data_IF_891795084955
#
_entry.id   IF_891795084955
#
_cell.length_a   1.000
_cell.length_b   1.000
_cell.length_c   1.000
_cell.angle_alpha   90.00
_cell.angle_beta   90.00
_cell.angle_gamma   90.00
#
_symmetry.space_group_name_H-M   'P 1'
#
loop_
_entity.id
_entity.type
_entity.pdbx_description
1 polymer ?
#
# COMPACT_ATOMS: atom_id res chain seq x y z
N UNK A 1 -4.40 -10.96 30.57
CA UNK A 1 -5.45 -11.50 30.60
C UNK A 1 -6.24 -11.81 32.13
N UNK A 2 -7.13 -11.52 32.47
CA UNK A 2 -7.75 -12.60 33.89
C UNK A 2 -9.11 -13.08 33.43
N UNK A 3 -8.64 -13.84 34.78
CA UNK A 3 -9.55 -15.36 34.53
C UNK A 3 -11.00 -14.71 35.27
N UNK A 4 -12.40 -15.51 34.05
CA UNK A 4 -13.68 -15.29 34.75
C UNK A 4 -13.96 -16.52 34.96
N UNK A 5 -14.80 -16.91 36.01
CA UNK A 5 -16.07 -17.72 35.91
C UNK A 5 -15.94 -19.15 35.05
N UNK A 6 -15.96 -18.85 34.26
CA UNK A 6 -16.49 -19.78 32.46
C UNK A 6 -15.37 -19.39 31.41
N UNK A 7 -13.94 -18.54 32.32
CA UNK A 7 -13.47 -18.37 30.95
C UNK A 7 -12.53 -17.12 31.22
N UNK A 8 -12.23 -16.23 30.64
CA UNK A 8 -10.60 -15.59 30.58
C UNK A 8 -11.27 -14.44 29.63
N UNK A 9 -10.59 -13.06 30.30
CA UNK A 9 -10.50 -11.60 29.34
C UNK A 9 -9.53 -12.15 28.10
N UNK A 10 -9.39 -12.06 26.94
CA UNK A 10 -8.36 -11.77 26.20
C UNK A 10 -8.08 -10.65 25.66
N UNK A 11 -6.75 -10.04 25.67
CA UNK A 11 -6.41 -8.42 24.77
C UNK A 11 -5.73 -9.19 23.63
N UNK A 12 -6.19 -8.33 22.36
CA UNK A 12 -5.69 -8.81 20.94
C UNK A 12 -5.38 -7.73 20.31
N UNK A 13 -3.83 -8.05 20.35
CA UNK A 13 -3.15 -6.25 19.35
C UNK A 13 -2.21 -7.41 18.18
N UNK A 14 -2.70 -6.62 17.03
CA UNK A 14 -2.02 -6.81 16.02
C UNK A 14 -1.24 -5.53 15.71
N UNK A 15 0.07 -6.04 14.89
CA UNK A 15 1.31 -5.44 14.59
C UNK A 15 1.27 -5.29 13.66
N UNK A 16 1.18 -3.90 12.40
CA UNK A 16 1.72 -4.18 11.11
C UNK A 16 2.73 -4.13 10.81
N UNK A 17 3.93 -4.65 10.85
CA UNK A 17 5.31 -5.12 10.50
C UNK A 17 6.05 -4.42 9.54
N UNK A 18 5.04 -4.68 8.27
CA UNK A 18 5.33 -4.28 6.92
C UNK A 18 5.69 -2.58 6.46
N UNK A 19 6.99 -2.81 5.97
CA UNK A 19 7.59 -1.01 5.82
C UNK A 19 6.80 -0.49 5.49
N UNK A 20 5.96 -0.83 4.06
CA UNK A 20 5.13 0.05 2.83
C UNK A 20 3.93 -0.31 2.49
N UNK A 21 3.55 -1.31 3.54
CA UNK A 21 2.18 -1.87 3.17
C UNK A 21 1.06 -1.44 3.88
N UNK A 22 0.09 -0.90 3.77
CA UNK A 22 -1.11 -0.33 5.16
C UNK A 22 -1.94 -1.49 4.53
N UNK A 23 -2.62 -1.85 6.00
CA UNK A 23 -4.24 -2.47 6.07
C UNK A 23 -4.85 -0.85 5.80
N UNK A 24 -5.77 -0.83 4.45
CA UNK A 24 -6.74 0.65 4.10
C UNK A 24 -8.24 -0.08 4.50
N UNK A 25 -9.05 0.67 4.05
CA UNK A 25 -10.37 0.74 4.05
C UNK A 25 -10.79 -0.30 3.57
N UNK A 26 -11.58 -1.22 3.88
CA UNK A 26 -12.79 -1.16 4.60
C UNK A 26 -12.11 -1.64 6.47
N UNK A 27 -10.65 -1.67 6.00
CA UNK A 27 -9.67 -2.32 7.01
C UNK A 27 -9.60 -3.96 7.24
N UNK A 28 -9.53 -3.99 8.69
CA UNK A 28 -8.96 -5.55 9.14
C UNK A 28 -9.94 -6.28 9.04
N UNK A 29 -10.27 -7.75 8.66
CA UNK A 29 -11.22 -8.96 9.39
C UNK A 29 -10.09 -10.05 9.57
N UNK A 30 -10.30 -9.85 11.15
CA UNK A 30 -9.74 -11.34 11.77
C UNK A 30 -10.45 -12.50 12.71
N UNK A 31 -10.51 -13.60 11.74
CA UNK A 31 -11.48 -15.06 11.96
C UNK A 31 -10.07 -15.96 12.82
N UNK A 32 -10.80 -16.80 13.17
CA UNK A 32 -10.30 -17.81 13.78
C UNK A 32 -11.21 -18.80 14.11
N UNK A 33 -10.98 -20.33 14.20
CA UNK A 33 -11.63 -21.49 14.76
C UNK A 33 -11.26 -21.51 16.40
N UNK A 34 -12.37 -21.45 17.28
CA UNK A 34 -12.48 -21.89 18.26
C UNK A 34 -11.92 -23.54 18.67
N UNK A 35 -10.92 -23.81 19.96
CA UNK A 35 -10.80 -24.80 19.85
C UNK A 35 -11.30 -26.07 20.61
N UNK A 36 -12.83 -25.23 21.21
CA UNK A 36 -13.64 -26.13 21.97
C UNK A 36 -14.89 -25.28 21.38
N UNK A 37 -16.30 -25.68 22.08
CA UNK A 37 -17.11 -24.58 22.53
C UNK A 37 -17.27 -23.31 23.03
N UNK A 38 -15.96 -22.49 22.86
CA UNK A 38 -15.86 -21.18 23.11
C UNK A 38 -16.85 -20.09 22.90
N UNK A 39 -16.65 -19.09 23.37
CA UNK A 39 -18.31 -18.04 23.31
C UNK A 39 -17.83 -16.78 23.06
N UNK A 40 -18.00 -15.74 22.90
CA UNK A 40 -17.53 -14.52 22.74
C UNK A 40 -18.25 -13.78 23.85
N UNK A 41 -18.48 -13.48 24.97
CA UNK A 41 -19.72 -12.61 26.01
C UNK A 41 -20.00 -11.16 25.43
N UNK A 42 -18.50 -10.39 25.51
CA UNK A 42 -18.16 -9.34 25.49
C UNK A 42 -17.40 -8.99 24.18
N UNK A 43 -17.23 -7.85 23.39
CA UNK A 43 -16.13 -7.45 22.48
C UNK A 43 -16.17 -5.55 23.12
N UNK A 44 -14.81 -5.75 23.46
CA UNK A 44 -14.21 -3.92 23.72
C UNK A 44 -13.50 -3.63 22.19
N UNK A 45 -13.76 -2.62 21.60
CA UNK A 45 -12.75 -1.96 20.35
C UNK A 45 -12.78 -3.05 19.27
N UNK A 46 -13.77 -3.60 19.25
CA UNK A 46 -13.85 -4.67 17.91
C UNK A 46 -15.72 -5.20 18.01
N UNK A 47 -15.84 -5.61 17.32
CA UNK A 47 -17.40 -6.00 16.92
C UNK A 47 -17.28 -7.62 16.37
N UNK A 48 -18.22 -8.36 16.38
CA UNK A 48 -18.42 -9.93 15.80
C UNK A 48 -18.87 -9.49 14.58
N UNK A 49 -18.47 -9.97 13.42
CA UNK A 49 -19.70 -9.66 11.64
C UNK A 49 -20.55 -10.40 11.89
N UNK A 50 -20.96 -11.57 12.68
CA UNK A 50 -22.19 -12.29 12.73
C UNK A 50 -22.32 -13.02 14.35
N UNK A 51 -23.83 -12.65 14.91
CA UNK A 51 -23.53 -13.37 16.62
C UNK A 51 -23.68 -14.95 16.12
N UNK A 52 -23.99 -15.46 14.95
CA UNK A 52 -24.57 -17.01 14.84
C UNK A 52 -25.79 -17.55 15.86
N UNK A 53 -26.08 -18.93 15.83
CA UNK A 53 -26.91 -19.03 17.07
C UNK A 53 -26.49 -19.43 18.37
N UNK A 54 -27.35 -18.49 19.10
CA UNK A 54 -26.79 -18.41 20.61
C UNK A 54 -28.29 -19.21 21.12
N UNK A 55 -29.35 -20.05 20.92
CA UNK A 55 -30.47 -20.18 21.46
C UNK A 55 -30.45 -21.29 22.58
N UNK A 56 -29.33 -21.97 22.82
CA UNK A 56 -29.13 -22.48 24.01
C UNK A 56 -28.54 -21.88 25.37
N UNK A 57 -28.30 -20.39 25.27
CA UNK A 57 -27.97 -19.43 26.43
C UNK A 57 -30.01 -18.84 26.88
N UNK A 58 -30.44 -19.61 27.75
CA UNK A 58 -31.47 -19.26 28.19
C UNK A 58 -31.25 -17.39 29.21
N UNK A 59 -30.26 -17.14 29.49
CA UNK A 59 -30.31 -15.75 30.53
C UNK A 59 -29.35 -15.10 29.46
N UNK A 60 -28.23 -14.64 29.83
CA UNK A 60 -27.30 -13.63 28.88
C UNK A 60 -27.29 -13.83 27.95
N UNK A 61 -26.98 -13.35 26.70
CA UNK A 61 -27.39 -14.03 25.01
C UNK A 61 -25.80 -13.68 24.95
N UNK A 62 -24.22 -14.55 24.83
CA UNK A 62 -23.25 -14.19 24.10
C UNK A 62 -23.25 -12.89 23.07
N UNK A 63 -22.24 -11.92 22.61
CA UNK A 63 -21.86 -11.24 21.74
C UNK A 63 -21.99 -12.13 20.45
N UNK A 64 -21.43 -13.72 20.81
CA UNK A 64 -21.02 -14.41 19.55
C UNK A 64 -20.79 -15.47 19.59
N UNK A 65 -21.86 -16.09 19.15
CA UNK A 65 -21.62 -18.01 19.68
C UNK A 65 -21.01 -18.87 18.51
N UNK A 66 -20.68 -17.87 17.52
CA UNK A 66 -19.74 -18.76 16.06
C UNK A 66 -18.42 -19.79 16.77
N UNK A 67 -18.73 -21.06 16.13
CA UNK A 67 -17.24 -21.81 16.24
C UNK A 67 -16.01 -21.46 15.75
N UNK A 68 -16.40 -20.58 14.45
CA UNK A 68 -15.49 -19.81 13.43
C UNK A 68 -15.85 -18.19 13.51
N UNK A 69 -15.49 -17.22 14.50
CA UNK A 69 -15.93 -15.89 14.52
C UNK A 69 -14.79 -15.00 13.55
N UNK A 70 -15.59 -14.36 13.14
CA UNK A 70 -14.65 -13.12 12.66
C UNK A 70 -15.21 -11.91 13.11
N UNK A 71 -14.67 -10.83 13.04
CA UNK A 71 -14.42 -9.73 14.21
C UNK A 71 -13.35 -8.52 13.00
N UNK A 72 -13.96 -7.42 13.74
CA UNK A 72 -13.48 -6.05 12.50
C UNK A 72 -13.07 -5.14 13.70
N UNK A 73 -12.89 -4.41 13.61
CA UNK A 73 -12.64 -2.93 14.30
C UNK A 73 -13.85 -2.15 14.05
N UNK A 74 -14.11 -1.29 15.52
CA UNK A 74 -14.71 -0.24 15.32
C UNK A 74 -14.35 0.81 14.44
N UNK A 75 -15.80 1.61 13.96
CA UNK A 75 -15.56 2.84 13.47
C UNK A 75 -14.87 4.11 14.24
N UNK A 76 -14.77 5.09 13.44
CA UNK A 76 -14.18 6.15 14.32
C UNK A 76 -15.62 6.71 14.76
N UNK A 77 -15.29 7.15 16.22
CA UNK A 77 -16.65 7.91 16.44
C UNK A 77 -17.48 6.76 17.51
N UNK A 78 -16.73 5.57 17.61
CA UNK A 78 -17.64 4.37 18.99
C UNK A 78 -17.55 5.07 19.91
N UNK A 79 -18.55 5.10 20.98
CA UNK A 79 -18.84 5.29 22.25
C UNK A 79 -17.96 4.76 22.92
N UNK A 80 -17.09 6.04 24.32
CA UNK A 80 -16.19 5.86 25.02
C UNK A 80 -15.88 4.72 25.98
N UNK A 81 -17.38 3.95 25.82
CA UNK A 81 -17.57 2.70 26.56
C UNK A 81 -17.15 1.77 25.88
N UNK A 82 -17.20 2.00 24.40
CA UNK A 82 -16.98 0.80 23.49
C UNK A 82 -15.76 0.79 22.96
N UNK A 83 -14.76 1.42 23.40
CA UNK A 83 -13.41 2.16 23.12
C UNK A 83 -12.31 1.06 23.87
N UNK A 84 -11.28 0.81 23.13
CA UNK A 84 -10.08 0.44 23.49
C UNK A 84 -8.50 1.25 23.31
N UNK A 85 -7.77 0.83 23.68
CA UNK A 85 -6.45 1.77 23.16
C UNK A 85 -6.68 0.66 22.15
N UNK A 86 -5.91 1.95 21.00
CA UNK A 86 -5.14 1.80 19.30
C UNK A 86 -6.10 1.43 18.47
N UNK A 87 -7.66 0.85 19.37
CA UNK A 87 -9.12 0.76 18.11
C UNK A 87 -9.22 2.15 17.96
N UNK A 88 -10.59 1.53 16.64
CA UNK A 88 -11.56 2.31 16.41
C UNK A 88 -11.03 3.15 15.43
N UNK A 89 -10.63 2.62 14.31
CA UNK A 89 -9.82 3.37 13.25
C UNK A 89 -10.88 2.61 11.94
N UNK A 90 -11.73 1.54 11.79
CA UNK A 90 -12.59 1.18 11.19
C UNK A 90 -11.85 0.24 10.01
N UNK A 91 -10.48 -0.68 11.14
CA UNK A 91 -9.54 -1.37 10.91
C UNK A 91 -8.53 -0.93 10.06
N UNK A 92 -7.69 0.28 9.58
CA UNK A 92 -7.43 1.27 8.88
C UNK A 92 -5.85 0.62 9.83
N UNK A 93 -4.56 0.23 9.09
CA UNK A 93 -3.64 0.04 10.17
C UNK A 93 -2.42 1.24 9.27
N UNK A 94 -1.64 1.88 9.64
CA UNK A 94 -0.22 2.13 9.02
C UNK A 94 0.74 1.46 8.35
N UNK A 95 1.34 1.68 7.53
CA UNK A 95 3.00 0.76 7.74
C UNK A 95 3.53 1.07 8.48
N UNK A 96 4.34 0.13 9.15
CA UNK A 96 5.81 0.55 10.15
C UNK A 96 6.56 1.28 9.92
N UNK A 97 6.99 1.11 8.70
CA UNK A 97 7.93 2.40 7.99
C UNK A 97 7.67 3.53 7.78
N UNK A 98 6.07 3.79 7.88
CA UNK A 98 5.62 5.09 7.86
C UNK A 98 5.63 5.52 9.20
N UNK A 99 4.70 5.17 10.04
CA UNK A 99 4.53 5.70 11.22
C UNK A 99 3.70 4.70 12.16
N UNK A 100 5.15 3.99 12.60
CA UNK A 100 4.98 2.76 13.99
C UNK A 100 3.96 3.11 15.09
N UNK A 101 3.67 4.58 15.37
CA UNK A 101 2.50 4.73 16.29
C UNK A 101 0.93 4.27 15.76
N UNK A 102 0.85 4.35 14.48
CA UNK A 102 -0.50 4.04 14.04
C UNK A 102 -0.42 2.97 13.58
N UNK A 103 0.57 1.79 13.34
CA UNK A 103 0.95 0.87 12.79
C UNK A 103 0.69 -0.19 13.61
N UNK A 104 -0.75 -0.44 14.61
CA UNK A 104 -0.66 -0.90 15.54
C UNK A 104 -2.58 -1.10 15.82
N UNK A 105 -3.27 -1.80 16.05
CA UNK A 105 -4.50 -2.34 16.09
C UNK A 105 -4.76 -3.42 17.32
N UNK A 106 -5.98 -2.94 18.40
CA UNK A 106 -5.95 -3.53 20.00
C UNK A 106 -7.43 -3.53 19.92
N UNK A 107 -7.79 -4.73 20.70
CA UNK A 107 -8.76 -5.12 21.38
C UNK A 107 -9.36 -6.03 22.57
N UNK A 108 -10.16 -6.06 23.30
CA UNK A 108 -10.46 -6.93 24.62
C UNK A 108 -11.70 -7.81 24.01
N UNK A 109 -11.34 -8.92 24.10
CA UNK A 109 -12.54 -10.15 24.18
C UNK A 109 -13.14 -10.52 25.65
N UNK A 110 -13.97 -10.92 25.97
CA UNK A 110 -14.39 -11.90 27.41
C UNK A 110 -15.11 -12.95 26.76
N UNK A 111 -14.15 -13.95 26.65
CA UNK A 111 -14.06 -15.23 26.54
C UNK A 111 -14.69 -15.98 27.04
N UNK A 112 -16.10 -16.94 27.15
CA UNK A 112 -16.77 -17.93 27.89
C UNK A 112 -16.77 -19.43 27.50
N UNK A 113 -17.44 -20.29 28.22
CA UNK A 113 -17.23 -21.37 27.86
C UNK A 113 -15.79 -22.23 27.43
N UNK A 114 -14.82 -21.64 28.24
CA UNK A 114 -13.09 -21.66 27.81
C UNK A 114 -12.74 -22.77 29.39
N UNK A 115 -11.65 -22.74 29.08
CA UNK A 115 -10.74 -23.20 30.05
C UNK A 115 -10.58 -21.66 30.92
N UNK A 116 -10.28 -22.26 32.33
CA UNK A 116 -10.15 -21.20 33.53
C UNK A 116 -8.74 -21.63 34.05
N UNK A 117 -7.83 -22.28 33.31
CA UNK A 117 -6.87 -22.57 34.24
C UNK A 117 -5.39 -22.45 32.66
N UNK A 118 -4.26 -21.82 33.59
CA UNK A 118 -3.30 -22.48 32.18
C UNK A 118 -3.33 -23.84 31.14
N UNK A 119 -3.80 -24.89 31.86
CA UNK A 119 -3.64 -25.90 31.07
C UNK A 119 -5.06 -26.65 30.50
N UNK A 120 -5.78 -25.78 31.16
CA UNK A 120 -7.11 -26.26 30.26
C UNK A 120 -7.48 -25.30 29.36
N UNK A 121 -7.12 -24.43 28.91
CA UNK A 121 -7.33 -23.01 27.86
C UNK A 121 -6.47 -23.43 26.73
N UNK A 122 -6.99 -23.78 25.76
CA UNK A 122 -6.51 -23.84 24.27
C UNK A 122 -6.12 -22.60 23.30
N UNK A 123 -5.48 -22.72 22.52
CA UNK A 123 -5.39 -21.05 21.53
C UNK A 123 -6.24 -21.56 20.64
N UNK A 124 -6.90 -20.76 19.93
CA UNK A 124 -7.48 -20.76 18.86
C UNK A 124 -6.83 -21.15 17.68
N UNK A 125 -7.33 -21.84 16.28
CA UNK A 125 -6.60 -22.07 15.97
C UNK A 125 -6.84 -22.17 13.70
N UNK A 126 -6.55 -21.80 13.29
CA UNK A 126 -6.97 -21.63 11.68
C UNK A 126 -7.09 -19.82 11.77
N UNK A 127 -6.24 -19.21 12.20
CA UNK A 127 -6.28 -17.40 11.81
C UNK A 127 -6.80 -17.56 10.38
N UNK A 128 -7.49 -16.68 10.00
CA UNK A 128 -7.55 -15.44 9.11
C UNK A 128 -7.70 -14.28 9.20
N UNK A 129 -6.88 -13.12 8.23
CA UNK A 129 -6.61 -11.81 7.87
C UNK A 129 -6.96 -11.70 6.44
N UNK A 130 -7.72 -10.87 6.79
CA UNK A 130 -8.20 -9.88 5.44
C UNK A 130 -7.71 -8.31 5.94
N UNK A 131 -7.02 -7.62 4.68
CA UNK A 131 -6.84 -6.20 4.98
C UNK A 131 -6.60 -5.82 3.69
N UNK A 132 -7.71 -5.25 3.06
CA UNK A 132 -9.26 -5.37 2.89
C UNK A 132 -10.00 -6.87 2.37
N UNK A 133 -8.58 -7.30 1.63
CA UNK A 133 -9.01 -8.36 0.45
C UNK A 133 -8.40 -9.62 1.36
N UNK A 134 -7.80 -10.77 0.38
CA UNK A 134 -7.01 -12.06 0.41
C UNK A 134 -5.82 -11.56 0.16
N UNK A 135 -4.99 -12.45 1.00
CA UNK A 135 -3.20 -12.62 0.25
C UNK A 135 -2.77 -12.67 1.40
N UNK A 136 -3.30 -12.93 2.94
CA UNK A 136 -2.69 -13.12 4.11
C UNK A 136 -2.84 -14.51 4.29
N UNK A 137 -1.73 -15.62 4.70
CA UNK A 137 -1.82 -16.54 5.25
C UNK A 137 -1.07 -16.27 6.90
N UNK A 138 -2.08 -17.22 7.51
CA UNK A 138 -1.70 -16.89 9.08
C UNK A 138 -0.57 -18.81 9.41
N UNK A 139 0.15 -18.08 10.10
CA UNK A 139 0.60 -19.57 10.50
C UNK A 139 -0.12 -19.90 12.35
N UNK A 140 0.33 -21.23 12.81
CA UNK A 140 -0.49 -21.70 14.17
C UNK A 140 -0.12 -20.58 15.33
N UNK A 141 -0.89 -20.67 16.33
CA UNK A 141 -0.70 -20.00 17.78
C UNK A 141 0.09 -20.81 17.93
N UNK A 142 1.39 -19.87 18.59
CA UNK A 142 2.33 -20.30 19.54
C UNK A 142 2.72 -20.27 20.97
N UNK A 143 2.51 -20.48 21.76
CA UNK A 143 2.74 -20.19 23.16
C UNK A 143 3.81 -19.58 23.08
N UNK A 144 4.42 -18.70 24.03
CA UNK A 144 5.33 -17.45 24.02
C UNK A 144 5.14 -17.00 25.50
N UNK A 145 6.87 -16.39 26.43
CA UNK A 145 6.49 -15.73 27.14
C UNK A 145 5.30 -14.87 27.63
N UNK A 146 4.85 -14.80 28.63
CA UNK A 146 3.76 -13.71 28.99
C UNK A 146 4.17 -12.55 29.20
N UNK A 147 3.13 -11.61 28.34
CA UNK A 147 3.32 -10.18 28.06
C UNK A 147 3.53 -9.44 29.41
N UNK A 148 4.36 -8.40 29.52
CA UNK A 148 4.22 -7.66 30.65
C UNK A 148 3.63 -6.17 30.49
N UNK A 149 2.98 -5.98 31.31
CA UNK A 149 2.10 -4.61 30.35
C UNK A 149 2.79 -3.52 32.10
N UNK A 150 3.10 -2.62 31.38
CA UNK A 150 3.23 -1.14 32.50
C UNK A 150 2.46 -0.78 32.69
N UNK A 151 2.14 0.13 33.94
CA UNK A 151 0.97 0.96 33.94
C UNK A 151 1.37 2.56 33.28
N UNK A 152 1.15 3.16 33.06
CA UNK A 152 0.79 4.76 32.15
C UNK A 152 2.10 5.34 33.34
N UNK A 153 1.89 5.63 34.05
CA UNK A 153 3.44 5.94 35.31
C UNK A 153 4.45 4.88 35.82
N UNK A 154 4.20 3.90 35.12
CA UNK A 154 5.40 2.44 35.00
C UNK A 154 5.31 2.13 36.70
N UNK A 155 4.40 2.60 37.79
CA UNK A 155 4.37 2.11 38.97
C UNK A 155 4.17 0.55 39.24
N UNK A 156 2.76 0.30 38.07
CA UNK A 156 2.60 -1.02 38.54
C UNK A 156 3.19 -1.54 37.07
N UNK A 157 3.18 -3.01 37.43
CA UNK A 157 3.38 -4.60 36.66
C UNK A 157 2.44 -5.50 36.59
N UNK A 158 2.04 -5.62 35.32
CA UNK A 158 0.80 -6.53 35.51
C UNK A 158 1.36 -7.80 34.24
N UNK A 159 1.31 -9.08 34.74
CA UNK A 159 1.55 -9.97 33.90
C UNK A 159 0.49 -10.96 33.23
N UNK A 160 0.52 -10.64 32.05
CA UNK A 160 -0.41 -11.67 31.24
C UNK A 160 -0.49 -13.65 32.03
N UNK A 161 -1.68 -14.00 32.25
CA UNK A 161 -1.09 -15.58 32.67
C UNK A 161 -1.02 -16.59 31.41
N UNK A 162 -1.66 -15.80 29.92
CA UNK A 162 -0.55 -16.55 28.93
C UNK A 162 -0.35 -15.63 27.31
N UNK A 163 0.17 -15.81 26.91
CA UNK A 163 0.20 -15.19 25.56
C UNK A 163 0.59 -16.28 24.83
N UNK A 164 0.06 -16.37 23.13
CA UNK A 164 0.38 -16.78 22.42
C UNK A 164 0.58 -15.45 21.25
N UNK A 165 1.56 -16.01 20.32
CA UNK A 165 1.55 -15.36 18.91
C UNK A 165 1.20 -15.72 17.41
N UNK A 166 0.57 -14.91 17.00
CA UNK A 166 0.18 -15.58 14.94
C UNK A 166 1.21 -14.85 14.17
N UNK A 167 1.59 -15.52 13.46
CA UNK A 167 2.04 -14.48 12.38
C UNK A 167 1.46 -14.51 11.28
N UNK A 168 1.30 -13.49 10.31
CA UNK A 168 0.46 -13.43 9.24
C UNK A 168 1.16 -13.03 8.07
N UNK A 169 1.41 -13.53 7.27
CA UNK A 169 2.44 -13.39 5.99
C UNK A 169 1.67 -13.12 4.60
N UNK A 170 2.12 -11.73 3.95
CA UNK A 170 1.41 -11.09 2.80
C UNK A 170 1.59 -11.64 1.30
N UNK A 171 0.96 -12.68 0.88
CA UNK A 171 1.45 -12.49 -0.46
C UNK A 171 0.30 -12.09 -1.73
N UNK A 172 1.55 -10.97 -2.54
CA UNK A 172 0.93 -10.82 -3.92
C UNK A 172 0.05 -11.38 -4.58
N UNK A 173 0.68 -12.92 -5.17
CA UNK A 173 0.20 -13.96 -5.66
C UNK A 173 -1.11 -14.37 -5.01
N UNK A 174 -1.20 -14.94 -3.62
CA UNK A 174 -2.03 -15.18 -3.54
C UNK A 174 -3.68 -14.24 -3.16
N UNK A 175 -3.21 -13.26 -3.34
CA UNK A 175 -4.45 -11.82 -3.25
C UNK A 175 -4.46 -11.76 -4.37
N UNK A 176 -4.06 -12.35 -5.74
CA UNK A 176 -4.75 -12.31 -7.11
C UNK A 176 -4.69 -10.98 -7.63
N UNK A 177 -4.15 -9.97 -6.87
CA UNK A 177 -4.40 -8.83 -7.58
C UNK A 177 -3.27 -8.17 -8.66
N UNK A 178 -3.96 -7.83 -9.53
CA UNK A 178 -3.48 -7.39 -10.75
C UNK A 178 -2.92 -6.06 -10.23
N UNK A 179 -1.50 -5.10 -11.13
CA UNK A 179 -0.92 -4.00 -10.63
C UNK A 179 -1.83 -3.26 -10.50
N UNK A 180 -1.71 -2.49 -9.43
CA UNK A 180 -2.80 -1.37 -9.05
C UNK A 180 -2.44 -0.40 -9.48
N UNK A 181 -1.11 0.23 -9.81
CA UNK A 181 -0.35 1.07 -10.55
C UNK A 181 0.60 0.62 -11.79
N UNK A 182 0.58 1.62 -12.53
CA UNK A 182 1.48 1.59 -13.29
C UNK A 182 2.44 2.92 -13.84
N UNK A 183 3.66 2.61 -14.71
CA UNK A 183 4.74 3.66 -14.77
C UNK A 183 4.49 3.90 -16.32
N UNK A 184 4.23 5.88 -16.50
CA UNK A 184 4.33 6.07 -17.38
C UNK A 184 6.10 7.04 -17.56
N UNK A 185 6.81 6.84 -18.09
CA UNK A 185 8.02 7.87 -18.94
C UNK A 185 8.10 8.86 -19.70
N UNK A 186 8.83 9.87 -19.16
CA UNK A 186 9.14 10.90 -20.02
C UNK A 186 10.13 11.65 -19.77
N UNK A 187 10.85 12.40 -20.50
CA UNK A 187 12.04 13.36 -20.47
C UNK A 187 11.95 14.66 -20.85
N UNK A 188 12.34 15.73 -20.44
CA UNK A 188 13.22 17.16 -20.85
C UNK A 188 13.27 16.86 -22.36
N UNK A 189 14.82 16.00 -22.67
CA UNK A 189 15.20 16.32 -23.63
C UNK A 189 14.55 15.30 -25.10
N UNK A 190 13.39 14.61 -24.92
CA UNK A 190 12.53 13.73 -25.66
C UNK A 190 11.07 14.13 -25.44
N UNK A 191 10.39 14.65 -26.77
CA UNK A 191 9.22 14.96 -26.61
C UNK A 191 8.03 13.20 -26.04
N UNK A 192 8.93 12.39 -26.46
CA UNK A 192 8.31 11.11 -26.39
C UNK A 192 8.00 11.16 -25.03
N UNK A 193 6.37 10.64 -24.51
CA UNK A 193 5.69 9.84 -23.54
C UNK A 193 5.86 8.70 -23.85
N UNK A 194 6.69 7.83 -22.75
CA UNK A 194 6.69 5.91 -22.90
C UNK A 194 4.90 6.29 -21.94
N UNK A 195 4.05 5.62 -22.37
CA UNK A 195 2.56 5.58 -21.73
C UNK A 195 3.13 4.05 -20.50
N UNK A 196 2.15 3.96 -19.74
CA UNK A 196 2.11 2.61 -18.91
C UNK A 196 1.74 1.88 -20.06
N UNK A 197 2.50 0.40 -19.66
CA UNK A 197 1.97 -0.68 -20.15
C UNK A 197 0.58 -1.04 -20.19
N UNK A 198 -0.54 -1.47 -20.43
CA UNK A 198 -1.63 -1.88 -20.41
C UNK A 198 -1.73 -2.63 -19.46
N UNK A 199 -2.18 -1.78 -18.16
CA UNK A 199 -2.98 -2.65 -17.44
C UNK A 199 -4.12 -2.81 -17.13
N UNK A 200 -4.55 -4.32 -16.82
CA UNK A 200 -5.99 -4.62 -16.40
C UNK A 200 -6.44 -3.72 -15.16
N UNK A 201 -7.40 -3.07 -15.74
CA UNK A 201 -8.27 -2.31 -15.08
C UNK A 201 -8.47 -3.36 -13.20
N UNK A 202 -8.44 -4.32 -13.20
CA UNK A 202 -8.80 -4.99 -12.40
C UNK A 202 -9.83 -5.70 -12.33
N UNK A 203 -10.68 -5.81 -13.63
CA UNK A 203 -11.83 -6.47 -14.32
C UNK A 203 -11.48 -7.64 -15.26
N UNK A 204 -11.40 -8.92 -13.85
CA UNK A 204 -11.11 -9.97 -14.47
C UNK A 204 -12.51 -10.64 -14.81
N UNK A 205 -13.79 -10.61 -14.43
CA UNK A 205 -15.43 -10.52 -14.51
C UNK A 205 -15.52 -10.08 -15.10
N UNK A 206 -15.80 -9.97 -16.45
CA UNK A 206 -16.59 -9.50 -17.73
C UNK A 206 -17.80 -8.98 -16.80
N UNK A 207 -18.66 -9.19 -15.76
CA UNK A 207 -19.44 -8.40 -15.31
C UNK A 207 -19.15 -7.31 -13.83
N UNK A 208 -17.83 -7.08 -14.08
CA UNK A 208 -17.21 -5.89 -13.00
C UNK A 208 -16.72 -4.71 -14.29
N UNK A 209 -17.03 -5.01 -15.41
CA UNK A 209 -16.43 -3.74 -16.17
C UNK A 209 -16.81 -3.80 -17.75
N UNK A 210 -16.75 -2.86 -18.08
CA UNK A 210 -17.20 -2.81 -19.75
C UNK A 210 -16.50 -2.75 -20.71
N UNK A 211 -15.51 -3.58 -21.28
CA UNK A 211 -15.02 -3.25 -22.41
C UNK A 211 -15.29 -2.23 -23.56
N UNK A 212 -13.79 -1.22 -23.81
CA UNK A 212 -13.93 -0.04 -24.51
C UNK A 212 -14.12 -0.63 -25.94
N UNK A 213 -15.67 0.27 -26.45
CA UNK A 213 -15.89 0.11 -27.78
C UNK A 213 -17.70 -1.00 -27.62
N UNK A 214 -17.63 -2.05 -26.27
CA UNK A 214 -19.10 -2.62 -26.34
C UNK A 214 -20.12 -1.63 -26.07
N UNK A 215 -21.19 -1.66 -26.52
CA UNK A 215 -22.14 -1.04 -26.61
C UNK A 215 -22.84 -1.01 -25.29
N UNK A 216 -22.72 0.40 -24.46
CA UNK A 216 -23.75 0.07 -23.37
C UNK A 216 -24.89 0.00 -23.56
N UNK A 217 -25.79 -1.61 -23.18
CA UNK A 217 -26.83 -1.89 -23.46
C UNK A 217 -27.33 -1.05 -22.39
N UNK A 218 -28.17 0.04 -21.90
CA UNK A 218 -28.92 0.38 -21.20
C UNK A 218 -30.19 -0.31 -21.74
N UNK A 219 -30.35 -1.72 -20.77
CA UNK A 219 -31.45 -2.63 -21.12
C UNK A 219 -32.42 -1.48 -19.95
N UNK A 220 -33.05 -0.26 -20.50
CA UNK A 220 -34.05 0.35 -19.79
C UNK A 220 -35.32 -0.44 -19.81
N UNK A 221 -35.47 -1.86 -19.19
CA UNK A 221 -37.30 -1.88 -18.97
C UNK A 221 -37.81 -1.20 -18.30
N UNK A 222 -39.05 -0.96 -19.13
CA UNK A 222 -39.74 0.20 -18.18
C UNK A 222 -40.25 -1.04 -16.90
N UNK A 223 -39.88 -1.23 -15.98
CA UNK A 223 -40.38 -1.36 -15.07
C UNK A 223 -40.37 -0.77 -13.56
N UNK A 224 -41.67 0.31 -13.34
CA UNK A 224 -41.73 1.40 -12.45
C UNK A 224 -41.41 0.82 -10.48
N UNK A 225 -40.76 -0.32 -10.23
CA UNK A 225 -40.76 -0.71 -8.89
C UNK A 225 -39.36 -1.11 -8.25
N UNK A 226 -37.91 -0.76 -8.35
CA UNK A 226 -37.04 -0.87 -7.35
C UNK A 226 -35.85 0.09 -7.85
N UNK A 227 -35.85 1.48 -6.71
CA UNK A 227 -34.91 1.44 -7.07
C UNK A 227 -33.28 1.11 -6.87
N UNK A 228 -33.02 0.27 -7.85
CA UNK A 228 -32.08 -0.81 -7.37
C UNK A 228 -30.96 0.29 -8.18
N UNK A 229 -29.83 0.50 -7.08
CA UNK A 229 -28.38 1.63 -7.23
C UNK A 229 -27.57 0.96 -8.69
N UNK A 230 -28.21 0.61 -9.49
CA UNK A 230 -26.89 0.15 -10.71
C UNK A 230 -25.72 1.55 -10.70
N UNK A 231 -24.64 1.34 -9.90
CA UNK A 231 -23.59 1.84 -10.44
C UNK A 231 -23.11 1.40 -11.50
N UNK A 232 -22.87 2.70 -12.05
CA UNK A 232 -22.26 2.33 -13.63
C UNK A 232 -20.95 2.00 -13.92
N UNK A 233 -20.74 0.78 -14.26
CA UNK A 233 -19.52 0.01 -14.36
C UNK A 233 -18.72 1.20 -14.98
N UNK A 234 -17.05 0.72 -14.52
CA UNK A 234 -16.66 1.44 -14.98
C UNK A 234 -15.47 0.56 -16.61
N UNK A 235 -15.62 1.71 -17.80
CA UNK A 235 -15.12 1.37 -18.68
C UNK A 235 -13.54 1.11 -18.70
N UNK A 236 -13.09 -0.10 -18.84
CA UNK A 236 -11.73 0.28 -18.79
C UNK A 236 -11.25 0.79 -20.34
N UNK A 237 -10.35 1.77 -20.20
CA UNK A 237 -9.21 2.13 -21.68
C UNK A 237 -8.16 1.23 -21.37
N UNK A 238 -6.85 1.54 -22.22
CA UNK A 238 -6.09 1.09 -22.44
C UNK A 238 -4.67 2.27 -21.02
N UNK A 239 -5.49 3.22 -20.87
CA UNK A 239 -5.21 4.18 -19.73
C UNK A 239 -5.57 3.96 -18.56
N UNK A 240 -6.48 2.81 -18.33
CA UNK A 240 -6.71 3.18 -16.69
C UNK A 240 -6.08 1.91 -15.91
N UNK A 241 -5.05 2.23 -15.81
CA UNK A 241 -4.44 1.86 -13.80
C UNK A 241 -5.12 2.55 -13.00
N UNK A 242 -5.71 1.67 -11.77
CA UNK A 242 -6.31 2.29 -10.95
C UNK A 242 -4.95 3.88 -10.19
N UNK A 243 -4.07 3.42 -10.84
CA UNK A 243 -3.04 4.56 -9.92
C UNK A 243 -1.90 4.44 -11.41
N UNK A 244 -1.38 5.82 -11.81
CA UNK A 244 -0.54 5.92 -12.67
C UNK A 244 0.58 6.90 -11.66
N UNK A 245 1.58 5.92 -11.79
CA UNK A 245 2.95 6.98 -11.47
C UNK A 245 4.00 7.68 -12.71
N UNK A 246 3.72 8.67 -12.71
CA UNK A 246 4.25 9.04 -14.25
C UNK A 246 6.08 9.72 -13.23
N UNK A 247 6.91 9.57 -13.82
CA UNK A 247 8.66 9.96 -13.99
C UNK A 247 8.59 10.55 -15.27
N UNK A 248 9.67 11.85 -14.90
CA UNK A 248 9.74 12.55 -15.85
C UNK A 248 11.18 13.16 -15.21
N UNK A 249 12.19 12.64 -16.28
CA UNK A 249 13.35 13.14 -16.01
C UNK A 249 13.50 14.87 -16.13
N UNK A 250 13.79 15.68 -15.36
CA UNK A 250 14.12 17.29 -16.04
C UNK A 250 15.27 17.83 -17.05
N UNK A 251 15.80 18.32 -15.52
CA UNK A 251 16.92 18.61 -16.11
C UNK A 251 18.34 18.25 -15.62
N UNK A 252 19.15 18.43 -16.44
CA UNK A 252 20.98 17.76 -16.06
C UNK A 252 21.75 18.82 -15.43
N UNK A 253 21.66 19.19 -14.18
CA UNK A 253 23.13 20.02 -13.81
C UNK A 253 24.52 19.56 -13.94
N UNK A 254 25.52 20.72 -13.76
CA UNK A 254 26.89 20.27 -13.40
C UNK A 254 27.26 18.68 -12.48
N UNK A 255 26.50 19.14 -11.34
CA UNK A 255 26.79 18.36 -10.32
C UNK A 255 25.18 17.82 -9.72
N UNK A 256 24.38 17.93 -10.34
CA UNK A 256 22.76 17.09 -9.67
C UNK A 256 21.98 17.43 -10.96
N UNK A 257 20.93 16.47 -11.12
CA UNK A 257 20.20 16.12 -11.75
C UNK A 257 18.39 16.31 -11.29
N UNK A 258 17.55 16.40 -11.89
CA UNK A 258 16.55 16.33 -11.27
C UNK A 258 14.98 15.33 -11.72
N UNK A 259 14.42 15.14 -11.01
CA UNK A 259 13.44 14.32 -11.54
C UNK A 259 11.60 14.66 -11.35
N UNK A 260 11.10 14.96 -11.73
CA UNK A 260 9.54 15.43 -11.04
C UNK A 260 8.90 14.21 -11.40
N UNK A 261 8.21 13.02 -10.22
CA UNK A 261 7.29 12.23 -9.97
C UNK A 261 6.11 13.21 -9.78
N UNK A 262 4.86 12.22 -10.54
CA UNK A 262 3.44 12.74 -9.97
C UNK A 262 2.81 11.72 -10.59
N UNK A 263 1.72 11.15 -9.01
CA UNK A 263 0.87 10.02 -8.85
C UNK A 263 -0.63 10.56 -9.40
N UNK A 264 -1.30 9.97 -10.06
CA UNK A 264 -2.82 10.00 -10.03
C UNK A 264 -3.89 9.31 -10.52
N UNK A 265 -4.68 9.24 -9.58
CA UNK A 265 -5.50 8.51 -8.95
C UNK A 265 -6.91 8.59 -10.04
N UNK A 266 -7.14 6.96 -10.69
CA UNK A 266 -8.02 6.88 -11.81
C UNK A 266 -8.84 6.67 -11.08
N UNK A 267 -9.06 5.43 -9.76
CA UNK A 267 -9.78 5.06 -8.66
C UNK A 267 -11.03 5.20 -8.82
N UNK A 268 -11.94 5.52 -9.85
CA UNK A 268 -12.81 5.87 -8.86
C UNK A 268 -13.89 5.22 -7.67
N UNK A 269 -13.46 4.38 -7.20
CA UNK A 269 -13.69 3.35 -6.00
C UNK A 269 -13.16 3.92 -4.77
N UNK A 270 -11.81 4.41 -4.88
CA UNK A 270 -10.78 4.14 -4.22
C UNK A 270 -10.30 5.33 -3.48
N UNK A 271 -10.19 6.05 -2.29
CA UNK A 271 -9.65 7.20 -2.06
C UNK A 271 -8.27 6.92 -1.14
N UNK A 272 -7.22 7.04 -1.57
CA UNK A 272 -5.73 7.49 -1.33
C UNK A 272 -5.25 7.99 -0.05
N UNK A 273 -6.00 8.33 1.16
CA UNK A 273 -5.42 9.19 2.39
C UNK A 273 -4.32 9.01 2.69
N UNK A 274 -3.85 7.62 2.81
CA UNK A 274 -2.38 7.43 3.55
C UNK A 274 -1.72 6.77 2.60
N UNK A 275 -1.32 7.26 1.45
CA UNK A 275 -0.70 6.47 0.47
C UNK A 275 1.15 6.10 0.82
N UNK A 276 1.51 5.31 -0.06
CA UNK A 276 3.07 4.95 0.09
C UNK A 276 3.65 5.08 -1.45
N UNK A 277 4.53 5.29 -1.40
CA UNK A 277 5.22 4.66 -3.04
C UNK A 277 6.75 4.88 -2.78
N UNK A 278 7.31 3.88 -3.06
CA UNK A 278 8.64 2.79 -3.14
C UNK A 278 8.72 2.99 -4.49
N UNK A 279 10.07 3.52 -4.55
CA UNK A 279 10.85 3.27 -6.10
C UNK A 279 12.33 2.95 -5.40
N UNK A 280 12.79 1.99 -6.41
CA UNK A 280 13.96 1.42 -6.25
C UNK A 280 14.76 2.22 -7.63
N UNK A 281 16.23 3.04 -7.59
CA UNK A 281 16.74 3.76 -8.20
C UNK A 281 18.11 3.68 -7.83
N UNK A 282 19.74 3.61 -8.87
CA UNK A 282 20.29 3.10 -8.32
C UNK A 282 20.85 4.76 -8.24
N UNK A 283 20.71 5.42 -7.52
CA UNK A 283 21.20 7.41 -7.24
C UNK A 283 20.09 7.67 -6.55
N UNK A 284 19.32 6.93 -5.53
CA UNK A 284 18.66 7.55 -4.25
C UNK A 284 19.50 7.71 -3.21
N UNK A 285 20.61 6.89 -3.29
CA UNK A 285 21.80 6.83 -2.07
C UNK A 285 22.16 8.73 -1.98
N UNK A 286 21.68 9.66 -2.84
CA UNK A 286 22.41 10.61 -3.22
C UNK A 286 21.05 11.61 -3.55
N UNK A 287 20.35 11.56 -2.90
CA UNK A 287 18.68 12.66 -3.02
C UNK A 287 19.37 13.29 -1.82
N UNK A 288 18.75 14.52 -2.40
CA UNK A 288 19.70 15.50 -1.47
C UNK A 288 18.30 16.65 -1.14
N UNK A 289 17.23 16.84 -1.97
CA UNK A 289 16.32 17.28 -1.77
C UNK A 289 15.03 16.62 -2.29
N UNK A 290 14.13 16.55 -1.93
CA UNK A 290 12.33 16.78 -2.16
C UNK A 290 11.15 17.43 -1.55
N UNK A 291 10.61 17.65 -2.51
CA UNK A 291 10.39 18.90 -2.34
C UNK A 291 8.58 19.38 -1.76
N UNK A 292 7.64 17.89 -2.26
CA UNK A 292 6.35 18.28 -1.60
C UNK A 292 5.98 16.98 -1.55
N UNK A 293 6.74 15.98 -0.95
CA UNK A 293 6.66 14.59 -0.92
C UNK A 293 7.55 14.44 0.43
N UNK A 294 7.07 13.59 1.64
CA UNK A 294 7.99 13.09 2.92
C UNK A 294 8.82 11.87 2.15
N UNK A 295 10.12 12.18 2.80
CA UNK A 295 11.48 10.88 1.71
C UNK A 295 11.72 10.44 3.01
N UNK A 296 11.68 9.02 3.42
CA UNK A 296 12.43 8.22 4.27
C UNK A 296 13.56 7.14 3.15
N UNK A 297 14.24 7.05 3.12
CA UNK A 297 15.41 6.27 2.92
C UNK A 297 15.18 4.53 3.28
N UNK A 298 14.75 3.51 2.32
CA UNK A 298 14.53 2.18 2.72
C UNK A 298 15.90 1.53 3.01
N UNK A 299 16.66 1.01 3.62
CA UNK A 299 17.86 -0.12 3.48
C UNK A 299 17.22 -1.58 3.65
N UNK A 300 17.31 -1.92 2.84
CA UNK A 300 16.79 -3.13 2.41
C UNK A 300 17.86 -4.19 2.95
N UNK A 301 18.90 -4.49 2.24
CA UNK A 301 20.03 -4.99 2.85
C UNK A 301 21.51 -3.91 3.17
N UNK A 302 22.37 -4.41 3.91
CA UNK A 302 23.32 -3.37 4.89
C UNK A 302 23.89 -2.71 4.07
N UNK A 303 24.17 -2.62 2.79
CA UNK A 303 24.80 -1.89 1.56
C UNK A 303 24.17 -1.44 0.51
N UNK A 304 22.89 -1.27 0.15
CA UNK A 304 22.32 -1.61 -1.10
C UNK A 304 21.64 -0.28 -0.72
N UNK A 305 21.63 1.18 -0.30
CA UNK A 305 20.92 2.41 -0.24
C UNK A 305 20.06 2.83 -1.76
N UNK A 306 19.20 2.11 -2.33
CA UNK A 306 18.95 2.30 -3.43
C UNK A 306 17.65 2.32 -3.44
N UNK A 307 16.32 2.41 -2.83
CA UNK A 307 15.54 2.22 -2.38
C UNK A 307 14.87 3.47 -1.50
N UNK A 308 13.68 4.23 -1.82
CA UNK A 308 13.41 5.14 -1.44
C UNK A 308 11.64 5.32 -1.15
N UNK A 309 11.51 5.49 -0.16
CA UNK A 309 9.90 5.46 0.12
C UNK A 309 9.35 6.95 0.38
N UNK A 310 8.07 7.47 -0.21
CA UNK A 310 7.93 8.46 -0.45
C UNK A 310 6.25 8.52 0.12
N UNK A 311 5.53 9.76 1.05
CA UNK A 311 4.43 9.60 0.99
C UNK A 311 4.21 11.14 1.08
N UNK A 312 2.86 11.42 1.66
CA UNK A 312 2.44 13.14 1.05
C UNK A 312 2.20 13.34 2.38
N UNK A 313 2.36 14.46 2.77
CA UNK A 313 2.21 15.33 3.89
C UNK A 313 0.68 15.59 4.28
N UNK A 314 -0.32 15.88 5.23
CA UNK A 314 -1.80 15.80 5.40
C UNK A 314 -2.51 16.37 3.99
N UNK A 315 -1.54 17.06 3.79
CA UNK A 315 -2.59 18.26 2.97
C UNK A 315 -2.22 17.61 1.40
N UNK A 316 -1.47 17.03 1.04
CA UNK A 316 -0.92 16.35 0.11
C UNK A 316 -1.95 15.14 0.24
N UNK A 317 -2.48 14.41 1.14
CA UNK A 317 -2.81 13.46 1.08
C UNK A 317 -4.08 13.69 0.73
N UNK A 318 -5.23 14.44 1.07
CA UNK A 318 -6.54 15.03 0.85
C UNK A 318 -6.92 14.94 -0.90
N UNK A 319 -5.87 15.33 -1.54
CA UNK A 319 -5.71 15.52 -3.29
C UNK A 319 -5.97 13.64 -3.98
N UNK A 320 -5.20 12.89 -3.45
CA UNK A 320 -5.67 11.58 -3.84
C UNK A 320 -6.92 10.93 -3.01
N UNK A 321 -7.90 11.36 -2.59
CA UNK A 321 -9.24 11.46 -1.93
C UNK A 321 -9.99 11.38 -3.36
N UNK A 322 -9.91 12.06 -4.44
CA UNK A 322 -10.54 12.35 -5.60
C UNK A 322 -9.91 11.62 -6.75
N UNK A 323 -10.49 11.53 -8.08
CA UNK A 323 -10.15 10.46 -8.66
C UNK A 323 -9.63 11.41 -10.39
N UNK A 324 -9.29 10.95 -10.87
CA UNK A 324 -9.03 11.76 -12.52
C UNK A 324 -8.27 12.98 -12.41
N UNK A 325 -8.30 14.11 -13.07
CA UNK A 325 -7.70 15.18 -13.12
C UNK A 325 -7.04 15.57 -11.84
N UNK A 326 -8.74 15.82 -10.83
CA UNK A 326 -8.68 16.49 -9.21
C UNK A 326 -7.50 15.21 -8.27
N UNK A 327 -7.79 14.48 -8.83
CA UNK A 327 -7.05 13.09 -7.63
C UNK A 327 -5.44 13.46 -8.39
N UNK A 328 -4.83 14.20 -8.31
CA UNK A 328 -3.01 14.50 -8.63
C UNK A 328 -2.22 14.89 -7.50
N UNK A 329 -0.93 14.72 -7.63
CA UNK A 329 0.01 15.09 -6.45
C UNK A 329 1.27 14.55 -6.95
N UNK A 330 2.34 15.63 -6.68
CA UNK A 330 3.78 15.62 -7.66
C UNK A 330 4.40 16.01 -6.83
N UNK A 331 5.64 15.82 -6.96
CA UNK A 331 6.91 16.05 -6.05
C UNK A 331 8.11 16.25 -7.01
N UNK A 332 9.13 17.22 -6.83
CA UNK A 332 10.30 17.05 -7.77
C UNK A 332 11.46 16.53 -6.43
N UNK A 333 12.65 15.97 -7.53
CA UNK A 333 13.55 15.10 -6.44
C UNK A 333 14.64 15.90 -6.91
N UNK A 334 15.50 16.30 -6.15
CA UNK A 334 17.22 17.10 -6.43
C UNK A 334 18.18 15.70 -5.61
N UNK A 335 18.64 15.23 -6.93
CA UNK A 335 19.67 14.36 -6.33
C UNK A 335 21.02 14.53 -7.36
N UNK A 336 22.33 14.28 -6.24
CA UNK A 336 23.19 14.85 -6.51
C UNK A 336 23.53 13.30 -7.34
N UNK A 337 24.67 13.62 -8.41
CA UNK A 337 25.51 12.74 -9.30
C UNK A 337 26.65 12.10 -8.57
N UNK A 338 26.36 11.01 -8.76
CA UNK A 338 27.83 10.13 -8.67
C UNK A 338 28.67 9.94 -9.88
N UNK A 339 29.82 10.46 -10.17
CA UNK A 339 30.62 10.96 -11.38
C UNK A 339 31.16 9.33 -11.73
N UNK A 340 31.59 8.18 -10.82
CA UNK A 340 31.94 7.72 -11.09
C UNK A 340 30.68 6.31 -11.88
N UNK A 341 29.29 6.55 -11.62
CA UNK A 341 28.50 5.54 -11.78
C UNK A 341 27.03 6.46 -12.92
N UNK A 342 27.26 7.69 -12.95
CA UNK A 342 25.89 8.46 -13.43
C UNK A 342 26.12 8.44 -14.78
N UNK A 343 25.13 7.99 -15.57
CA UNK A 343 25.12 8.19 -16.77
C UNK A 343 23.34 8.05 -16.95
N UNK A 344 22.94 8.46 -18.82
CA UNK A 344 21.85 8.83 -18.97
C UNK A 344 21.61 7.27 -19.64
N UNK A 345 22.54 6.79 -20.33
CA UNK A 345 22.35 5.94 -21.18
C UNK A 345 21.86 5.03 -20.46
N UNK A 346 20.59 3.67 -21.19
CA UNK A 346 20.43 2.30 -21.02
C UNK A 346 19.55 2.44 -19.87
N UNK A 347 18.49 3.53 -19.89
CA UNK A 347 17.10 3.92 -18.60
C UNK A 347 18.04 3.95 -17.66
N UNK A 348 19.15 4.36 -17.04
CA UNK A 348 19.94 4.60 -15.77
C UNK A 348 19.10 5.73 -14.99
N UNK A 349 18.74 6.30 -15.85
CA UNK A 349 17.82 8.14 -15.20
C UNK A 349 16.37 7.06 -15.17
N UNK A 350 15.97 6.03 -15.35
CA UNK A 350 14.35 5.64 -14.64
C UNK A 350 14.29 4.09 -13.87
N UNK A 351 13.11 4.61 -13.30
CA UNK A 351 13.86 3.63 -11.69
C UNK A 351 13.26 1.78 -12.58
N UNK A 352 14.04 1.35 -11.63
CA UNK A 352 13.98 -0.17 -11.88
C UNK A 352 12.97 -0.79 -11.43
N UNK A 353 12.34 -0.62 -10.32
CA UNK A 353 10.47 -1.19 -9.78
C UNK A 353 10.43 0.10 -8.73
N UNK A 354 8.64 0.31 -8.59
CA UNK A 354 8.00 1.21 -8.02
C UNK A 354 7.04 0.11 -7.61
N UNK A 355 6.43 0.44 -6.28
CA UNK A 355 5.16 0.07 -5.43
C UNK A 355 4.65 0.88 -4.92
N UNK A 356 3.19 0.98 -5.30
CA UNK A 356 2.31 1.99 -4.52
C UNK A 356 1.42 1.15 -3.54
N UNK A 357 1.17 2.12 -2.66
CA UNK A 357 0.51 0.93 -0.86
C UNK A 357 1.21 -0.75 -1.56
N UNK A 358 2.81 -0.72 -1.22
CA UNK A 358 3.22 -2.10 -1.10
C UNK A 358 2.63 -2.86 -2.47
N UNK A 359 2.28 -2.94 -3.37
CA UNK A 359 2.03 -3.55 -4.38
C UNK A 359 3.38 -2.98 -5.64
N UNK A 360 3.41 -4.18 -6.12
CA UNK A 360 4.13 -3.78 -7.56
C UNK A 360 3.85 -3.13 -8.20
N UNK A 361 4.39 -2.25 -8.67
CA UNK A 361 3.52 -1.41 -10.18
C UNK A 361 4.27 -2.03 -11.73
N UNK A 362 3.55 -2.23 -12.81
CA UNK A 362 4.00 -2.38 -13.94
C UNK A 362 5.20 -1.18 -14.45
N UNK A 363 5.95 -1.70 -15.16
CA UNK A 363 6.88 -0.86 -15.61
C UNK A 363 7.06 -0.58 -17.33
N UNK A 364 6.97 0.08 -18.09
CA UNK A 364 6.82 -0.21 -19.55
C UNK A 364 8.26 -1.12 -19.69
N UNK A 365 8.75 -1.95 -20.66
CA UNK A 365 9.65 -2.91 -21.44
C UNK A 365 11.03 -1.70 -21.10
N UNK A 366 12.27 -2.24 -21.01
CA UNK A 366 13.39 -1.37 -20.97
C UNK A 366 13.61 -0.21 -22.49
N UNK A 367 13.54 -1.46 -23.50
CA UNK A 367 13.84 -1.14 -24.55
C UNK A 367 12.79 -0.09 -25.63
N UNK A 368 11.96 0.18 -24.95
CA UNK A 368 10.91 1.67 -25.09
C UNK A 368 11.08 2.85 -24.12
N UNK A 369 12.17 2.54 -23.04
CA UNK A 369 12.53 3.96 -22.91
C UNK A 369 12.67 4.98 -23.32
N UNK A 370 12.30 6.23 -22.77
CA UNK A 370 13.19 7.34 -23.84
C UNK A 370 14.79 7.54 -23.70
N UNK A 371 15.20 7.43 -24.56
CA UNK A 371 16.05 8.17 -25.16
C UNK A 371 16.70 9.46 -24.10
N UNK A 372 18.22 9.39 -23.70
CA UNK A 372 18.19 10.62 -23.05
C UNK A 372 19.80 10.60 -23.84
N UNK A 373 20.15 12.19 -24.09
CA UNK A 373 21.30 12.59 -24.23
C UNK A 373 22.71 12.20 -23.60
N UNK A 374 23.54 11.56 -23.75
CA UNK A 374 25.03 10.98 -22.72
C UNK A 374 25.98 12.03 -22.86
N UNK A 375 25.84 13.48 -22.51
CA UNK A 375 26.41 14.91 -23.29
C UNK A 375 26.87 15.08 -24.30
N UNK A 376 26.73 16.45 -24.55
CA UNK A 376 27.13 16.51 -25.86
C UNK A 376 27.98 16.05 -26.51
N UNK A 377 27.63 15.02 -27.41
CA UNK A 377 29.16 14.62 -28.54
C UNK A 377 29.12 16.22 -28.89
N UNK A 378 30.87 16.50 -28.16
CA UNK A 378 31.32 18.27 -29.55
C UNK A 378 31.22 17.16 -30.89
N UNK A 379 30.39 17.78 -31.44
CA UNK A 379 30.93 17.40 -32.92
C UNK A 379 31.78 19.05 -32.90
N UNK A 380 33.14 18.11 -32.38
CA UNK A 380 34.17 18.71 -33.67
C UNK A 380 33.54 18.83 -35.02
N UNK A 381 32.92 19.91 -35.11
CA UNK A 381 32.82 19.92 -36.78
C UNK A 381 34.33 20.57 -37.39
N UNK A 382 34.76 19.18 -37.53
CA UNK A 382 36.33 19.53 -38.45
C UNK A 382 36.15 20.40 -39.84
N UNK A 383 36.41 21.70 -39.28
CA UNK A 383 36.34 22.69 -40.10
C UNK A 383 37.91 22.91 -40.95
N UNK A 384 38.31 21.49 -41.11
CA UNK A 384 39.27 21.02 -41.76
C UNK A 384 39.33 21.19 -43.33
N UNK A 385 38.38 20.78 -44.32
CA UNK A 385 38.28 20.51 -45.82
C UNK A 385 38.17 22.28 -46.18
N UNK A 386 38.02 23.09 -45.15
CA UNK A 386 37.66 24.69 -45.88
C UNK A 386 38.09 25.75 -45.79
N UNK A 387 39.62 25.17 -44.86
CA UNK A 387 40.70 26.36 -45.18
C UNK A 387 41.83 25.37 -46.23
N UNK A 388 41.56 24.12 -46.63
CA UNK A 388 42.49 23.90 -47.70
C UNK A 388 42.51 24.45 -48.89
N UNK A 389 41.15 24.76 -49.47
CA UNK A 389 40.87 25.33 -50.82
C UNK A 389 40.46 26.67 -50.97
N UNK A 390 41.18 27.75 -49.70
CA UNK A 390 41.34 28.71 -49.48
C UNK A 390 42.77 29.50 -50.26
N UNK A 391 43.50 28.02 -49.58
CA UNK A 391 45.25 28.69 -49.86
C UNK A 391 46.04 28.08 -51.17
N UNK A 392 44.82 27.56 -51.78
CA UNK A 392 45.41 26.95 -53.07
C UNK A 392 45.20 27.73 -54.44
N UNK A 393 43.72 28.96 -53.84
CA UNK A 393 43.69 30.01 -54.68
C UNK A 393 44.36 30.89 -55.23
N UNK A 394 45.54 30.86 -53.93
CA UNK A 394 46.27 32.49 -54.02
C UNK A 394 47.74 32.12 -54.96
N UNK A 395 47.94 30.77 -55.05
CA UNK A 395 49.71 30.47 -55.56
C UNK A 395 49.09 30.25 -57.80
N UNK A 396 47.82 30.71 -57.96
CA UNK A 396 47.93 30.43 -59.45
C UNK A 396 48.17 31.76 -60.13
N UNK A 397 47.92 33.30 -59.25
CA UNK A 397 48.22 34.44 -60.22
C UNK A 397 49.39 35.02 -59.61
N UNK A 398 50.18 34.46 -59.92
CA UNK A 398 51.47 35.15 -60.43
C UNK A 398 52.57 34.26 -61.50
#
# INVERSE_FOLDING_TARGET
MSWTPDGYVAVVTMNNFQTYRHIMSPGWTLGWMWARKEVIWAAVGAEATKQGDCSWFKGNIPHCCKKTPTVVDLLPGAPYNQQFTNCCKGGVVSAWGQDPSTAVSSFQLSVGSAGTTKRTVRPPKNFTLLGPGPGYTCGRARVVPSTIFLSPDRRRRTQALMTWNVTCTYSQLLAKKYPSCCVSLSSFYNSTVVPCPSCTCGCHDKSNCVQSGSKIVSTVEDDATEKSNVQPLPQCTRHMCPVRVHWHVMLNYKDYWSVKVSITNFNYRMNYTLWTLVIQHPNFINVTQVFSFDYKPLVAYDSINDTGMFYGLKFYNDHLMEAGKFGHVQSEMLLKKDKNTFTLREGWAFPRKVYFNGDEGQLPPPDVYPFLPNSAHETLLSFSPLISSFTFLFIVIW
#
